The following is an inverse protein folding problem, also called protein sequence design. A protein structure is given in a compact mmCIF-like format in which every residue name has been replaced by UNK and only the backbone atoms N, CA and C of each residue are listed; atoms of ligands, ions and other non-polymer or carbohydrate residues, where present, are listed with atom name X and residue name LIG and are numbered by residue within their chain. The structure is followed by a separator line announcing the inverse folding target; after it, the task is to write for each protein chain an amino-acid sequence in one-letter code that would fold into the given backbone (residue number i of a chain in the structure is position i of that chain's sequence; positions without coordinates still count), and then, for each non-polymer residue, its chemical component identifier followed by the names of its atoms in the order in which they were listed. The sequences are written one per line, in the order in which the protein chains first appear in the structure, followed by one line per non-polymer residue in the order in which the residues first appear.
data_IF_858672530432
#
_entry.id   IF_858672530432
#
_cell.length_a   1.000
_cell.length_b   1.000
_cell.length_c   1.000
_cell.angle_alpha   90.00
_cell.angle_beta   90.00
_cell.angle_gamma   90.00
#
_symmetry.space_group_name_H-M   'P 1'
#
loop_
_entity.id
_entity.type
_entity.pdbx_description
1 polymer ?
#
# COMPACT_ATOMS: atom_id res chain seq x y z
N UNK A 1 1.80 0.64 -27.00
CA UNK A 1 1.54 0.66 -25.51
C UNK A 1 2.82 0.45 -24.85
N UNK A 2 2.90 1.21 -23.48
CA UNK A 2 4.17 0.40 -22.46
C UNK A 2 3.67 -1.29 -22.45
N UNK A 3 5.26 -2.33 -22.93
CA UNK A 3 5.16 -3.55 -22.40
C UNK A 3 6.32 -4.02 -21.75
N UNK A 4 5.99 -5.14 -20.62
CA UNK A 4 7.01 -5.84 -19.98
C UNK A 4 7.86 -6.95 -20.54
N UNK A 5 8.79 -6.54 -20.86
CA UNK A 5 9.89 -7.34 -21.77
C UNK A 5 10.68 -8.72 -21.29
N UNK A 6 11.02 -8.69 -19.63
CA UNK A 6 11.29 -8.97 -19.10
C UNK A 6 11.19 -8.75 -17.38
N UNK A 7 10.69 -9.74 -16.20
CA UNK A 7 10.64 -9.85 -15.11
C UNK A 7 12.12 -10.04 -14.60
N UNK A 8 12.51 -9.80 -13.71
CA UNK A 8 13.90 -10.45 -12.51
C UNK A 8 13.21 -10.81 -10.73
N UNK A 9 13.30 -11.25 -10.60
CA UNK A 9 13.14 -11.55 -8.75
C UNK A 9 14.33 -10.94 -7.92
N UNK A 10 15.63 -10.65 -8.68
CA UNK A 10 16.76 -10.11 -8.70
C UNK A 10 16.71 -8.58 -9.04
N UNK A 11 16.80 -7.22 -7.87
CA UNK A 11 16.53 -6.44 -8.53
C UNK A 11 18.47 -6.37 -8.55
N UNK A 12 18.69 -5.02 -9.19
CA UNK A 12 20.18 -5.27 -9.82
C UNK A 12 20.24 -3.65 -10.29
N UNK A 13 19.29 -3.62 -11.00
CA UNK A 13 19.38 -2.30 -11.55
C UNK A 13 19.90 -0.96 -10.54
N UNK A 14 20.37 -0.07 -10.61
CA UNK A 14 21.14 0.89 -9.57
C UNK A 14 19.94 1.87 -9.20
N UNK A 15 19.45 2.57 -9.97
CA UNK A 15 18.12 3.10 -9.74
C UNK A 15 16.97 2.76 -8.92
N UNK A 16 16.74 1.47 -9.21
CA UNK A 16 15.53 0.47 -8.59
C UNK A 16 16.54 0.41 -7.07
N UNK A 17 17.70 0.22 -6.95
CA UNK A 17 18.37 -0.12 -5.74
C UNK A 17 18.16 1.11 -5.01
N UNK A 18 18.72 2.40 -5.67
CA UNK A 18 18.24 3.96 -5.01
C UNK A 18 17.08 4.31 -4.63
N UNK A 19 16.19 3.67 -5.16
CA UNK A 19 15.21 4.16 -4.82
C UNK A 19 14.81 3.04 -3.71
N UNK A 20 14.96 2.09 -3.64
CA UNK A 20 14.68 1.10 -2.58
C UNK A 20 15.03 1.63 -1.29
N UNK A 21 16.74 2.60 -1.41
CA UNK A 21 16.79 2.80 -0.40
C UNK A 21 16.30 4.63 0.01
N UNK A 22 16.31 5.21 -0.96
CA UNK A 22 15.09 6.30 -0.84
C UNK A 22 14.54 5.89 0.43
N UNK A 23 13.79 5.12 -0.24
CA UNK A 23 12.47 4.29 0.63
C UNK A 23 12.91 4.06 2.38
N UNK A 24 14.06 3.74 2.51
CA UNK A 24 14.66 3.55 3.82
C UNK A 24 13.90 1.79 3.87
N UNK A 25 13.77 1.21 2.75
CA UNK A 25 13.59 -0.20 2.61
C UNK A 25 15.02 -1.47 2.85
N UNK A 26 14.87 -2.23 2.94
CA UNK A 26 16.22 -3.43 2.60
C UNK A 26 15.70 -3.75 1.51
N UNK A 27 16.86 -4.15 0.67
CA UNK A 27 17.18 -4.99 -0.81
C UNK A 27 16.30 -6.01 -0.42
N UNK A 28 16.15 -7.12 1.14
CA UNK A 28 15.77 -8.22 0.85
C UNK A 28 13.99 -8.61 1.24
N UNK A 29 13.58 -7.51 2.05
CA UNK A 29 12.25 -7.02 2.22
C UNK A 29 11.72 -6.60 0.32
N UNK A 30 12.54 -5.65 -0.15
CA UNK A 30 11.93 -5.54 -1.87
C UNK A 30 12.23 -6.62 -2.52
N UNK A 31 12.66 -7.46 -2.59
CA UNK A 31 13.03 -8.58 -3.70
C UNK A 31 11.78 -9.97 -3.28
N UNK A 32 11.45 -9.93 -1.75
CA UNK A 32 10.19 -10.27 -1.13
C UNK A 32 9.24 -10.20 -2.22
N UNK A 33 8.72 -9.21 -2.27
CA UNK A 33 7.30 -8.45 -3.14
C UNK A 33 7.04 -7.75 -4.42
N UNK A 34 8.63 -7.18 -4.74
CA UNK A 34 8.82 -7.10 -5.98
C UNK A 34 9.62 -7.58 -6.83
N UNK A 35 9.48 -7.37 -8.21
CA UNK A 35 10.27 -7.85 -9.27
C UNK A 35 11.20 -6.57 -10.10
N UNK A 36 12.48 -6.75 -10.92
CA UNK A 36 12.50 -5.83 -11.78
C UNK A 36 11.94 -6.15 -13.02
N UNK A 37 11.33 -5.26 -13.38
CA UNK A 37 10.80 -5.01 -15.13
C UNK A 37 11.62 -4.14 -16.13
N UNK A 38 11.80 -4.92 -17.08
CA UNK A 38 12.54 -3.92 -18.27
C UNK A 38 11.25 -3.59 -19.09
N UNK A 39 11.04 -2.76 -19.43
CA UNK A 39 10.01 -2.03 -20.21
C UNK A 39 10.54 -1.19 -21.54
N UNK A 40 9.32 -1.93 -22.44
CA UNK A 40 9.71 -1.58 -23.94
C UNK A 40 8.43 -0.20 -24.63
N UNK A 41 8.30 0.45 -25.14
CA UNK A 41 10.03 1.04 -25.92
C UNK A 41 10.77 2.01 -25.56
N UNK A 42 10.49 2.27 -24.06
CA UNK A 42 11.56 3.20 -23.29
C UNK A 42 12.39 2.53 -23.19
N UNK A 43 12.71 1.56 -22.79
CA UNK A 43 13.97 1.00 -22.34
C UNK A 43 14.25 0.80 -20.67
N UNK A 44 12.72 0.92 -20.23
CA UNK A 44 13.18 1.66 -18.47
C UNK A 44 13.35 0.35 -17.59
N UNK A 45 14.02 0.11 -16.69
CA UNK A 45 14.06 -0.19 -15.35
C UNK A 45 13.18 -0.07 -14.20
N UNK A 46 12.32 -0.74 -14.31
CA UNK A 46 11.52 -0.57 -12.88
C UNK A 46 10.97 -1.44 -11.82
N UNK A 47 10.64 -1.22 -11.10
CA UNK A 47 10.04 -1.94 -9.88
C UNK A 47 8.61 -2.03 -10.34
N UNK A 48 8.15 -3.95 -10.16
CA UNK A 48 6.89 -4.34 -10.51
C UNK A 48 5.98 -4.71 -9.17
N UNK A 49 5.41 -4.74 -8.99
CA UNK A 49 4.83 -5.35 -7.97
C UNK A 49 3.13 -6.23 -8.91
N UNK A 50 2.92 -7.52 -8.21
CA UNK A 50 2.59 -8.47 -9.13
C UNK A 50 0.54 -8.24 -8.43
N UNK A 51 0.18 -8.12 -9.33
CA UNK A 51 -1.43 -8.20 -8.96
C UNK A 51 -2.20 -9.51 -8.95
N UNK A 52 -3.23 -9.76 -8.06
CA UNK A 52 -4.22 -11.49 -8.08
C UNK A 52 -4.57 -11.42 -9.36
N UNK A 53 -5.13 -10.35 -10.32
CA UNK A 53 -5.45 -10.76 -12.31
C UNK A 53 -4.36 -11.00 -12.78
N UNK A 54 -2.94 -10.74 -13.13
CA UNK A 54 -2.05 -11.37 -12.96
C UNK A 54 -1.59 -10.01 -14.18
N UNK A 55 -1.75 -8.53 -13.65
CA UNK A 55 -1.04 -7.48 -14.32
C UNK A 55 -0.03 -7.29 -12.84
N UNK A 56 0.94 -6.35 -13.41
CA UNK A 56 2.07 -5.70 -12.28
C UNK A 56 1.59 -3.82 -12.37
N UNK A 57 2.02 -3.47 -10.89
CA UNK A 57 1.44 -2.51 -10.81
C UNK A 57 3.18 -1.48 -11.02
N UNK A 58 3.54 -1.12 -11.74
CA UNK A 58 4.57 -0.55 -11.93
C UNK A 58 5.29 0.69 -11.34
N UNK A 59 6.16 1.24 -11.08
CA UNK A 59 7.02 2.13 -10.65
C UNK A 59 8.07 2.29 -10.99
N UNK A 60 8.85 3.70 -11.57
CA UNK A 60 9.93 4.18 -12.06
C UNK A 60 10.00 5.62 -11.42
N UNK A 61 11.22 5.94 -11.15
CA UNK A 61 11.81 6.87 -10.60
C UNK A 61 12.96 7.45 -11.50
N UNK A 62 12.68 8.81 -11.95
CA UNK A 62 13.60 9.46 -13.13
C UNK A 62 14.09 10.18 -11.26
N UNK A 63 15.45 10.23 -11.04
CA UNK A 63 15.76 10.91 -10.03
C UNK A 63 16.36 12.83 -10.90
N UNK A 64 16.84 12.35 -11.94
CA UNK A 64 17.82 13.73 -12.54
C UNK A 64 16.73 14.29 -12.96
N UNK A 65 15.46 13.87 -13.73
CA UNK A 65 14.07 14.84 -13.93
C UNK A 65 13.00 15.19 -12.60
N UNK A 66 13.62 14.58 -11.56
CA UNK A 66 12.39 14.63 -10.19
C UNK A 66 10.87 14.09 -10.55
N UNK A 67 11.37 12.92 -11.78
CA UNK A 67 10.21 12.81 -12.20
C UNK A 67 9.65 11.16 -11.68
N UNK A 68 8.47 11.02 -11.32
CA UNK A 68 7.69 9.74 -10.41
C UNK A 68 6.68 9.36 -11.55
N UNK A 69 6.65 8.12 -12.11
CA UNK A 69 5.59 7.26 -13.04
C UNK A 69 5.13 6.22 -12.10
N UNK A 70 3.95 5.68 -11.74
CA UNK A 70 3.48 4.64 -11.28
C UNK A 70 2.20 4.07 -12.60
N UNK A 71 1.99 3.05 -12.62
CA UNK A 71 0.76 2.46 -13.28
C UNK A 71 1.05 1.25 -13.69
N UNK A 72 -0.64 0.64 -13.91
CA UNK A 72 -0.41 -1.14 -14.45
C UNK A 72 -0.31 -1.27 -15.89
N UNK A 73 0.64 -2.25 -15.83
CA UNK A 73 1.21 -2.69 -17.45
C UNK A 73 0.19 -4.57 -17.22
N UNK A 74 -0.53 -4.95 -17.92
CA UNK A 74 -1.66 -5.81 -17.79
C UNK A 74 -2.72 -5.65 -17.02
N UNK A 75 -3.58 -6.91 -16.70
CA UNK A 75 -4.63 -6.32 -16.07
C UNK A 75 -4.64 -6.13 -14.69
N UNK A 76 -5.70 -4.83 -14.45
CA UNK A 76 -5.74 -4.45 -13.20
C UNK A 76 -6.62 -4.81 -12.58
N UNK A 77 -5.96 -4.99 -10.97
CA UNK A 77 -6.77 -5.50 -10.02
C UNK A 77 -5.81 -5.28 -8.34
N UNK A 78 -6.31 -5.55 -7.65
CA UNK A 78 -5.75 -5.64 -6.34
C UNK A 78 -4.86 -6.61 -5.90
N UNK A 79 -3.90 -6.54 -4.91
CA UNK A 79 -3.49 -7.69 -4.51
C UNK A 79 -3.58 -7.95 -3.20
N UNK A 80 -3.76 -9.72 -3.25
CA UNK A 80 -4.45 -9.92 -1.83
C UNK A 80 -3.08 -10.89 -1.14
N UNK A 81 -3.38 -10.84 0.05
CA UNK A 81 -2.17 -11.78 0.92
C UNK A 81 -3.10 -12.59 2.02
N UNK A 82 -3.88 -13.32 1.79
CA UNK A 82 -4.70 -13.78 2.55
C UNK A 82 -4.09 -14.54 3.70
N UNK A 83 -4.96 -14.35 4.99
CA UNK A 83 -4.87 -14.70 6.17
C UNK A 83 -4.53 -16.18 6.22
N UNK A 84 -3.75 -16.69 7.06
CA UNK A 84 -4.18 -18.20 7.53
C UNK A 84 -5.74 -18.96 7.28
N UNK A 85 -5.97 -20.48 6.46
CA UNK A 85 -6.89 -20.65 7.00
C UNK A 85 -7.37 -21.07 8.10
N UNK A 86 -6.61 -21.30 9.29
CA UNK A 86 -6.58 -21.50 10.20
C UNK A 86 -7.38 -20.26 11.09
N UNK A 87 -7.17 -19.18 11.16
CA UNK A 87 -7.30 -18.00 11.56
C UNK A 87 -8.84 -18.00 11.75
N UNK A 88 -9.13 -17.66 13.58
CA UNK A 88 -10.41 -17.47 13.70
C UNK A 88 -10.95 -15.95 13.56
N UNK A 89 -10.12 -15.29 13.75
CA UNK A 89 -10.74 -13.98 13.46
C UNK A 89 -9.01 -13.30 12.64
N UNK A 90 -9.67 -12.49 11.41
CA UNK A 90 -8.91 -11.86 10.87
C UNK A 90 -8.97 -10.17 11.18
N UNK A 91 -7.91 -9.49 10.85
CA UNK A 91 -7.42 -8.43 10.97
C UNK A 91 -7.12 -8.07 9.55
N UNK A 92 -8.17 -7.04 8.56
CA UNK A 92 -7.71 -6.76 7.54
C UNK A 92 -6.90 -5.14 7.55
N UNK A 93 -5.68 -5.27 6.75
CA UNK A 93 -4.85 -4.00 6.63
C UNK A 93 -5.42 -3.82 5.00
N UNK A 94 -5.34 -2.22 4.89
CA UNK A 94 -5.68 -2.18 3.21
C UNK A 94 -4.71 -1.02 3.04
N UNK A 95 -3.82 -0.91 1.75
CA UNK A 95 -2.88 0.17 1.37
C UNK A 95 -3.36 -0.04 0.06
N UNK A 96 -2.77 2.05 -0.49
CA UNK A 96 -3.60 1.81 -1.65
C UNK A 96 -2.30 1.73 -2.43
N UNK A 97 -1.22 1.97 -2.22
CA UNK A 97 0.34 1.37 -2.95
C UNK A 97 1.04 0.81 -1.97
N UNK A 98 1.67 -0.37 -2.98
CA UNK A 98 2.67 -1.17 -2.47
C UNK A 98 3.82 -0.73 -1.83
N UNK A 99 3.71 0.29 -1.77
CA UNK A 99 4.82 1.47 -0.66
C UNK A 99 4.42 1.31 0.72
N UNK A 100 3.88 1.49 1.17
CA UNK A 100 2.80 2.11 2.33
C UNK A 100 3.41 0.01 3.00
N UNK A 101 2.53 -0.97 2.56
CA UNK A 101 2.52 -2.15 2.42
C UNK A 101 3.84 -2.62 2.96
N UNK A 102 4.82 -2.38 1.90
CA UNK A 102 6.53 -2.79 2.86
C UNK A 102 6.79 -2.01 3.34
N UNK A 103 6.50 -0.68 3.57
CA UNK A 103 6.64 0.17 5.01
C UNK A 103 6.54 -0.05 6.07
N UNK A 104 4.94 -0.60 6.38
CA UNK A 104 4.48 -1.83 7.10
C UNK A 104 5.61 -2.87 7.85
N UNK A 105 5.60 -3.57 6.74
CA UNK A 105 6.54 -4.77 6.25
C UNK A 105 7.46 -4.59 7.24
N UNK A 106 8.36 -3.46 6.92
CA UNK A 106 9.27 -2.66 7.22
C UNK A 106 9.65 -2.94 8.99
N UNK A 107 8.20 -2.19 9.49
CA UNK A 107 8.43 -1.52 10.80
C UNK A 107 7.51 -2.71 11.32
N UNK A 108 6.52 -3.38 10.97
CA UNK A 108 6.07 -4.52 12.09
C UNK A 108 6.70 -5.67 11.93
N UNK A 109 7.43 -5.96 11.04
CA UNK A 109 7.61 -7.50 10.49
C UNK A 109 6.71 -7.64 9.32
N UNK A 110 6.88 -9.51 9.25
CA UNK A 110 6.14 -10.03 7.95
C UNK A 110 4.88 -10.28 7.92
N UNK A 111 3.74 -10.24 7.56
CA UNK A 111 2.09 -10.91 7.41
C UNK A 111 2.17 -11.72 8.74
N UNK A 112 1.30 -11.69 9.61
CA UNK A 112 0.80 -12.53 10.22
C UNK A 112 0.15 -13.47 10.19
N UNK A 113 -0.18 -15.00 10.43
CA UNK A 113 -1.13 -16.08 10.01
C UNK A 113 -3.07 -15.21 9.88
N UNK A 114 -2.91 -14.30 11.38
CA UNK A 114 -4.31 -13.69 11.43
C UNK A 114 -4.56 -12.52 10.91
N UNK A 115 -3.36 -11.84 9.95
CA UNK A 115 -3.28 -10.86 8.92
C UNK A 115 -3.72 -11.12 7.87
N UNK A 116 -4.81 -10.07 7.31
CA UNK A 116 -4.84 -9.73 5.55
C UNK A 116 -4.44 -8.80 5.50
N UNK A 117 -3.79 -8.73 3.84
CA UNK A 117 -3.42 -7.44 3.44
C UNK A 117 -4.03 -7.31 2.08
N UNK A 118 -4.54 -6.07 1.55
CA UNK A 118 -5.04 -5.61 0.49
C UNK A 118 -4.46 -4.38 0.11
N UNK A 119 -3.49 -4.34 -1.22
CA UNK A 119 -3.04 -3.76 -1.93
C UNK A 119 -3.70 -2.98 -3.31
N UNK A 120 -4.59 -1.85 -3.25
CA UNK A 120 -5.24 -1.78 -3.72
C UNK A 120 -5.30 -1.39 -5.52
N UNK A 121 -4.13 -0.34 -5.38
CA UNK A 121 -3.36 -0.26 -6.67
C UNK A 121 -4.18 0.65 -7.83
N UNK A 122 -5.34 1.25 -6.82
CA UNK A 122 -6.09 2.20 -7.34
C UNK A 122 -7.22 1.62 -7.63
N UNK A 123 -7.16 0.12 -7.74
CA UNK A 123 -8.87 -0.58 -7.52
C UNK A 123 -9.64 -0.71 -6.40
N UNK A 124 -9.96 0.11 -5.67
CA UNK A 124 -10.67 0.80 -4.49
C UNK A 124 -12.12 -0.45 -4.25
N UNK A 125 -12.52 -0.72 -5.14
CA UNK A 125 -14.23 -1.24 -5.14
C UNK A 125 -13.85 -2.63 -5.44
N UNK A 126 -12.63 -3.18 -5.49
CA UNK A 126 -11.81 -4.52 -5.91
C UNK A 126 -11.79 -4.92 -4.70
N UNK A 127 -11.04 -4.42 -3.96
CA UNK A 127 -10.43 -4.28 -2.52
C UNK A 127 -11.70 -4.31 -1.77
N UNK A 128 -12.75 -3.66 -1.43
CA UNK A 128 -13.82 -3.74 -1.07
C UNK A 128 -14.34 -5.52 -0.77
N UNK A 129 -14.64 -5.52 -2.26
CA UNK A 129 -15.04 -6.98 -2.55
C UNK A 129 -14.29 -8.04 -2.01
N UNK A 130 -12.65 -8.20 -2.25
CA UNK A 130 -12.05 -9.18 -1.88
C UNK A 130 -12.08 -9.17 -0.10
N UNK A 131 -12.65 -8.07 0.73
CA UNK A 131 -12.69 -8.01 2.16
C UNK A 131 -13.92 -8.67 2.15
N UNK A 132 -15.08 -8.49 1.78
CA UNK A 132 -16.63 -9.11 1.73
C UNK A 132 -16.40 -10.59 1.39
N UNK A 133 -15.28 -11.25 0.86
CA UNK A 133 -15.42 -12.75 0.79
C UNK A 133 -14.42 -13.04 1.97
N UNK A 134 -13.71 -12.32 3.02
CA UNK A 134 -12.94 -13.08 3.89
C UNK A 134 -14.24 -12.79 4.96
N UNK A 135 -15.10 -13.23 5.62
CA UNK A 135 -15.92 -13.86 6.19
C UNK A 135 -15.71 -13.57 8.59
N UNK A 136 -14.17 -14.33 8.10
CA UNK A 136 -13.76 -13.60 9.65
C UNK A 136 -13.21 -12.18 9.88
N UNK A 137 -13.37 -11.62 9.18
CA UNK A 137 -13.36 -9.73 9.16
C UNK A 137 -13.86 -9.40 10.26
N UNK A 138 -12.36 -9.35 11.36
CA UNK A 138 -13.05 -8.14 13.02
C UNK A 138 -12.67 -7.11 12.86
N UNK A 139 -11.99 -7.19 11.74
CA UNK A 139 -12.14 -5.04 12.33
C UNK A 139 -10.54 -4.71 10.61
N UNK A 140 -11.01 -3.79 9.50
CA UNK A 140 -9.83 -3.11 9.05
C UNK A 140 -9.92 -1.89 9.37
N UNK A 141 -8.05 -1.82 9.18
CA UNK A 141 -7.25 -0.76 8.94
C UNK A 141 -6.70 -0.24 7.82
N UNK A 142 -7.24 1.41 6.99
CA UNK A 142 -7.28 1.30 5.67
C UNK A 142 -6.10 2.74 5.86
N UNK A 143 -5.10 2.24 5.12
CA UNK A 143 -3.83 3.61 4.70
C UNK A 143 -4.05 4.25 3.40
N UNK A 144 -5.02 5.02 3.61
CA UNK A 144 -4.68 6.03 2.41
C UNK A 144 -5.25 6.80 2.44
N UNK A 145 -5.36 8.29 1.07
CA UNK A 145 -5.45 9.41 1.31
C UNK A 145 -7.13 9.33 1.22
N UNK A 146 -7.58 10.73 1.53
CA UNK A 146 -9.30 10.82 1.96
C UNK A 146 -10.28 10.24 1.18
N UNK A 147 -9.51 10.88 -0.50
CA UNK A 147 -10.49 10.52 -1.37
C UNK A 147 -10.72 8.82 -1.87
N UNK A 148 -9.76 8.03 -1.63
CA UNK A 148 -9.87 6.51 -1.86
C UNK A 148 -10.13 5.99 -0.81
N UNK A 149 -10.14 6.52 0.81
CA UNK A 149 -10.98 6.61 1.90
C UNK A 149 -12.67 6.33 1.54
N UNK A 150 -13.12 7.45 1.08
CA UNK A 150 -14.48 7.94 1.16
C UNK A 150 -15.23 6.47 0.03
N UNK A 151 -14.46 6.23 -1.36
CA UNK A 151 -14.52 5.82 -2.21
C UNK A 151 -14.65 4.00 -1.38
N UNK A 152 -13.44 3.68 -0.96
CA UNK A 152 -13.61 2.41 -0.17
C UNK A 152 -14.60 2.34 1.07
N UNK A 153 -14.99 3.11 2.02
CA UNK A 153 -16.07 3.05 3.03
C UNK A 153 -17.36 3.04 2.00
N UNK A 154 -17.43 3.91 1.78
CA UNK A 154 -19.19 3.70 1.00
C UNK A 154 -18.94 2.30 -0.12
N UNK A 155 -17.85 1.73 -0.59
CA UNK A 155 -17.90 0.74 -1.55
C UNK A 155 -18.20 -0.84 -0.71
N UNK A 156 -17.53 -0.49 0.66
CA UNK A 156 -17.49 -1.29 1.58
C UNK A 156 -18.82 -2.42 2.37
N UNK A 157 -19.15 -1.15 2.57
CA UNK A 157 -21.12 -0.99 2.84
C UNK A 157 -21.54 -1.99 3.78
N UNK A 158 -20.32 -1.98 5.04
CA UNK A 158 -20.25 -3.33 6.34
C UNK A 158 -20.37 -2.72 7.36
N UNK A 159 -21.04 -3.15 8.26
CA UNK A 159 -21.10 -2.83 9.73
C UNK A 159 -19.73 -3.18 10.35
N UNK A 160 -18.71 -3.85 9.44
CA UNK A 160 -17.51 -3.96 10.07
C UNK A 160 -16.74 -2.75 10.69
N UNK A 161 -16.24 -2.92 12.26
CA UNK A 161 -15.61 -2.27 12.65
C UNK A 161 -14.05 -1.48 11.62
N UNK A 162 -14.23 -0.33 10.90
CA UNK A 162 -13.35 0.55 9.84
C UNK A 162 -12.77 1.48 10.49
N UNK A 163 -11.37 1.27 10.27
CA UNK A 163 -10.54 2.40 11.03
C UNK A 163 -9.76 2.71 9.71
N UNK A 164 -9.44 4.37 9.67
CA UNK A 164 -8.36 4.90 9.14
C UNK A 164 -7.39 4.88 9.84
N UNK A 165 -5.82 4.89 9.49
CA UNK A 165 -4.75 5.18 10.00
C UNK A 165 -4.84 6.38 9.82
N UNK A 166 -4.04 6.71 11.27
CA UNK A 166 -3.88 8.23 11.10
C UNK A 166 -2.48 8.96 10.55
N UNK A 167 -1.95 8.20 10.16
CA UNK A 167 -1.13 8.55 8.98
C UNK A 167 -1.06 8.07 7.47
N UNK A 168 -1.13 8.68 6.76
CA UNK A 168 -1.35 8.87 5.74
C UNK A 168 -0.45 8.57 4.77
N UNK A 169 -0.37 8.10 3.49
CA UNK A 169 1.26 7.65 2.84
C UNK A 169 2.06 7.29 3.75
N UNK A 170 1.96 6.33 4.70
CA UNK A 170 2.75 5.72 5.39
C UNK A 170 4.51 6.02 4.75
N UNK A 171 4.33 5.39 3.68
CA UNK A 171 5.71 5.30 3.24
C UNK A 171 6.43 6.50 2.55
N UNK A 172 5.98 8.00 2.78
CA UNK A 172 6.43 9.23 2.15
C UNK A 172 6.84 9.74 4.20
N UNK A 173 5.30 9.67 4.68
CA UNK A 173 5.78 9.98 6.10
C UNK A 173 6.97 9.35 6.85
N UNK A 174 7.02 8.08 6.45
CA UNK A 174 8.56 7.18 6.75
C UNK A 174 9.68 8.00 6.63
N UNK A 175 9.83 8.35 5.18
CA UNK A 175 10.73 8.61 4.81
C UNK A 175 11.12 10.02 5.14
N UNK A 176 9.89 10.90 5.41
CA UNK A 176 10.72 12.61 5.58
C UNK A 176 11.10 12.84 7.43
N UNK A 177 9.80 11.62 8.13
CA UNK A 177 10.03 11.46 9.41
C UNK A 177 9.90 10.34 10.14
N UNK A 178 10.72 9.24 10.06
CA UNK A 178 11.46 8.36 10.46
C UNK A 178 11.26 7.59 11.96
N UNK A 179 11.60 8.23 12.68
CA UNK A 179 11.53 8.75 13.60
C UNK A 179 10.66 8.63 15.02
N UNK A 180 9.57 9.78 14.07
CA UNK A 180 8.14 10.34 14.31
C UNK A 180 7.67 9.03 14.44
N UNK A 181 7.45 8.93 12.60
CA UNK A 181 6.76 7.07 12.41
C UNK A 181 6.89 6.23 13.29
N UNK A 182 8.31 5.73 13.80
CA UNK A 182 9.14 5.20 14.67
C UNK A 182 8.18 5.42 16.27
N UNK A 183 8.02 6.29 16.63
CA UNK A 183 7.72 6.75 17.69
C UNK A 183 5.89 6.13 17.87
N UNK A 184 4.95 6.96 16.69
CA UNK A 184 3.80 7.16 17.02
C UNK A 184 3.58 5.44 16.73
N UNK A 185 3.99 4.59 15.91
CA UNK A 185 4.02 2.99 15.84
C UNK A 185 3.89 2.37 17.09
N UNK A 186 5.13 2.64 17.88
CA UNK A 186 5.49 1.87 19.26
C UNK A 186 4.37 2.54 20.31
N UNK A 187 3.49 3.40 20.08
CA UNK A 187 2.78 4.02 21.40
C UNK A 187 1.96 2.63 21.49
N UNK A 188 1.94 2.47 22.96
CA UNK A 188 1.19 0.94 23.52
C UNK A 188 -0.38 1.69 23.43
N UNK A 189 -0.82 2.58 23.30
CA UNK A 189 -2.44 3.24 23.14
C UNK A 189 -2.61 4.07 22.19
N UNK A 190 -2.16 3.55 20.96
CA UNK A 190 -3.16 3.65 19.84
C UNK A 190 -4.33 3.32 19.57
N UNK A 191 -4.80 3.70 20.61
CA UNK A 191 -6.82 3.06 20.80
C UNK A 191 -6.95 4.30 19.68
N UNK A 192 -7.95 4.05 18.22
CA UNK A 192 -8.50 5.47 17.38
C UNK A 192 -9.95 5.87 18.40
N UNK A 193 -9.22 5.38 19.96
CA UNK A 193 -10.68 6.61 20.63
C UNK A 193 -9.89 8.09 20.68
N UNK A 194 -10.88 8.55 19.71
CA UNK A 194 -10.92 10.31 19.85
C UNK A 194 -10.41 10.98 18.94
N UNK A 195 -8.91 10.59 17.72
CA UNK A 195 -8.85 11.27 16.71
C UNK A 195 -9.73 11.95 15.87
N UNK A 196 -11.10 11.14 15.61
CA UNK A 196 -12.32 11.72 14.91
C UNK A 196 -12.42 12.81 15.21
N UNK A 197 -11.73 13.74 15.40
CA UNK A 197 -12.25 15.14 15.58
C UNK A 197 -11.07 16.35 14.67
N UNK A 198 -9.96 15.15 14.41
CA UNK A 198 -9.05 16.34 13.33
C UNK A 198 -8.78 16.39 12.23
N UNK A 199 -9.45 15.20 11.38
CA UNK A 199 -9.92 14.85 9.52
C UNK A 199 -11.15 15.54 9.43
N UNK A 200 -11.88 15.70 10.24
CA UNK A 200 -13.34 16.70 10.02
C UNK A 200 -13.21 18.49 10.36
N UNK A 201 -11.84 18.31 10.50
CA UNK A 201 -12.03 20.06 11.00
C UNK A 201 -10.78 20.41 10.00
N UNK A 202 -10.42 20.37 9.20
CA UNK A 202 -9.80 21.43 7.76
C UNK A 202 -10.60 20.98 6.69
N UNK A 203 -11.54 20.59 6.16
CA UNK A 203 -12.60 20.61 4.94
C UNK A 203 -13.54 21.38 4.97
N UNK A 204 -14.37 21.74 6.37
CA UNK A 204 -15.30 23.06 6.01
C UNK A 204 -14.69 24.34 5.57
N UNK A 205 -13.18 24.86 5.37
CA UNK A 205 -12.78 26.17 4.97
C UNK A 205 -13.15 26.19 3.33
N UNK A 206 -13.05 25.44 2.60
CA UNK A 206 -13.27 25.33 1.05
C UNK A 206 -14.79 25.23 0.53
N UNK A 207 -15.94 25.02 1.38
CA UNK A 207 -17.12 25.28 0.26
C UNK A 207 -17.71 26.03 0.67
N UNK A 208 -17.25 27.14 1.40
CA UNK A 208 -17.95 28.88 1.81
C UNK A 208 -16.45 29.89 1.40
N UNK A 209 -16.40 30.02 0.34
CA UNK A 209 -15.51 30.82 -0.66
C UNK A 209 -16.13 30.70 -2.10
#
# INVERSE_FOLDING_TARGET
MPTIKSLSAKIKDKACLAEIGRRQLTKALAETYLQQAFITPNRINALAFRNDAGGHEIYHRNAELHQEKSGTIGPAGVRTLPASPGARSVAVFVYVHFWDFLTRCHLYGLPKPEEMHVITNGQTKNAADAIRNERRTGSILFFGNGVAEHVFIEALDSEIDTQVAAIEDLSEAYMDQPESVRRAIRAPEYRPDQSAALSVSMRLRYTSG
#
